data_IF_727866152968
#
_entry.id   IF_727866152968
#
_cell.length_a   1.000
_cell.length_b   1.000
_cell.length_c   1.000
_cell.angle_alpha   90.00
_cell.angle_beta   90.00
_cell.angle_gamma   90.00
#
_symmetry.space_group_name_H-M   'P 1'
#
loop_
_entity.id
_entity.type
_entity.pdbx_description
1 polymer ?
#
# COMPACT_ATOMS: atom_id res chain seq x y z
N UNK A 1 -6.27 1.55 -24.59
CA UNK A 1 -5.31 2.20 -24.36
C UNK A 1 -4.08 1.28 -23.72
N UNK A 2 -3.42 0.77 -24.29
CA UNK A 2 -2.26 0.10 -23.66
C UNK A 2 -1.60 0.85 -22.39
N UNK A 3 -2.18 0.46 -21.00
CA UNK A 3 -1.53 1.21 -19.94
C UNK A 3 -0.03 0.16 -20.01
N UNK A 4 1.06 1.40 -19.86
CA UNK A 4 2.40 1.21 -19.93
C UNK A 4 2.61 0.66 -18.67
N UNK A 5 2.80 -0.74 -18.29
CA UNK A 5 2.91 -1.51 -17.16
C UNK A 5 4.42 -0.93 -17.26
N UNK A 6 5.32 -0.91 -17.98
CA UNK A 6 6.72 -0.53 -17.67
C UNK A 6 6.94 0.51 -16.66
N UNK A 7 6.18 1.56 -16.27
CA UNK A 7 6.19 2.78 -15.49
C UNK A 7 6.47 2.28 -14.05
N UNK A 8 5.44 1.20 -14.01
CA UNK A 8 5.59 0.60 -12.40
C UNK A 8 6.27 -1.00 -12.28
N UNK A 9 7.44 -1.07 -13.28
CA UNK A 9 8.31 -2.03 -12.59
C UNK A 9 9.19 -1.21 -11.55
N UNK A 10 9.11 -1.56 -10.57
CA UNK A 10 9.26 -1.19 -8.98
C UNK A 10 10.38 -2.11 -8.05
N UNK A 11 11.29 -2.19 -8.36
CA UNK A 11 12.19 -3.02 -7.27
C UNK A 11 11.95 -2.87 -5.92
N UNK A 12 11.84 -4.08 -5.19
CA UNK A 12 12.00 -3.37 -3.50
C UNK A 12 12.64 -2.44 -2.80
N UNK A 13 14.03 -2.50 -3.03
CA UNK A 13 14.79 -1.20 -2.81
C UNK A 13 14.00 0.54 -2.78
N UNK A 14 13.91 -0.30 -4.28
CA UNK A 14 13.12 1.22 -4.98
C UNK A 14 12.01 1.56 -4.34
N UNK A 15 10.42 0.87 -3.98
CA UNK A 15 9.40 1.00 -3.42
C UNK A 15 9.81 1.44 -2.51
N UNK A 16 10.76 0.72 -1.67
CA UNK A 16 10.98 1.40 0.19
C UNK A 16 11.70 2.42 -0.32
N UNK A 17 12.39 3.23 -0.85
CA UNK A 17 13.25 4.10 -0.93
C UNK A 17 11.95 5.17 -1.22
N UNK A 18 10.95 5.07 -2.12
CA UNK A 18 9.86 6.45 -2.80
C UNK A 18 9.05 6.07 -1.55
N UNK A 19 8.21 4.77 -0.76
CA UNK A 19 7.28 5.04 0.26
C UNK A 19 8.20 5.85 1.10
N UNK A 20 9.57 5.66 1.65
CA UNK A 20 10.18 6.61 2.48
C UNK A 20 9.96 8.07 2.32
N UNK A 21 10.67 8.28 1.40
CA UNK A 21 10.54 10.24 1.09
C UNK A 21 9.03 10.31 0.83
N UNK A 22 8.13 9.62 0.68
CA UNK A 22 6.50 10.07 0.51
C UNK A 22 6.32 10.03 1.90
N UNK A 23 6.63 9.44 3.26
CA UNK A 23 6.94 9.44 4.48
C UNK A 23 7.21 10.80 5.02
N UNK A 24 8.48 11.23 4.74
CA UNK A 24 9.46 12.53 5.15
C UNK A 24 8.30 13.39 4.74
N UNK A 25 7.72 13.58 3.76
CA UNK A 25 6.96 15.03 3.41
C UNK A 25 5.60 14.86 3.96
N UNK A 26 5.08 13.85 4.53
CA UNK A 26 3.74 13.94 5.55
C UNK A 26 4.20 13.71 6.98
N UNK A 27 5.85 14.10 7.40
CA UNK A 27 6.42 14.52 8.82
C UNK A 27 6.03 13.20 9.71
N UNK A 28 6.11 11.89 8.94
CA UNK A 28 5.87 10.95 9.86
C UNK A 28 6.82 10.02 10.15
N UNK A 29 6.79 9.57 11.59
CA UNK A 29 8.15 8.39 11.70
C UNK A 29 8.20 7.08 11.40
N UNK A 30 7.42 6.81 10.81
CA UNK A 30 7.90 5.34 10.57
C UNK A 30 8.35 5.30 8.65
N UNK A 31 9.31 4.61 8.76
CA UNK A 31 10.02 4.43 7.88
C UNK A 31 9.95 2.75 7.33
N UNK A 32 9.72 2.30 6.19
CA UNK A 32 10.55 0.63 5.89
C UNK A 32 12.28 0.99 5.99
N UNK A 33 12.49 0.14 6.99
CA UNK A 33 13.84 0.11 7.52
C UNK A 33 14.58 -0.44 6.56
N UNK A 34 15.96 -0.63 6.38
CA UNK A 34 16.74 -1.15 4.99
C UNK A 34 15.87 -1.37 3.94
N UNK A 35 17.14 -2.02 2.90
CA UNK A 35 16.37 -3.18 1.69
C UNK A 35 15.20 -4.24 2.25
N UNK A 36 14.08 -4.46 1.39
CA UNK A 36 13.16 -4.86 2.42
C UNK A 36 13.46 -6.50 2.33
N UNK A 37 13.69 -7.12 3.62
CA UNK A 37 14.76 -8.50 3.21
C UNK A 37 13.27 -9.35 2.66
N UNK A 38 13.72 -9.91 1.45
CA UNK A 38 12.85 -10.47 0.93
C UNK A 38 13.07 -11.80 0.86
N UNK A 39 11.26 -12.71 1.50
CA UNK A 39 11.30 -14.07 1.26
C UNK A 39 10.94 -15.13 0.81
N UNK A 40 12.05 -16.15 0.17
CA UNK A 40 11.56 -16.79 -0.85
C UNK A 40 10.52 -17.41 -0.75
N UNK A 41 9.48 -17.46 -1.69
CA UNK A 41 7.98 -18.24 -1.85
C UNK A 41 7.77 -19.24 -2.51
N UNK A 42 6.93 -20.03 -2.50
CA UNK A 42 6.91 -21.43 -3.77
C UNK A 42 6.68 -20.39 -4.99
N UNK A 43 5.69 -19.22 -5.17
CA UNK A 43 4.88 -19.08 -6.40
C UNK A 43 5.59 -17.75 -6.95
N UNK A 44 5.86 -16.69 -5.37
CA UNK A 44 6.42 -15.81 -5.25
C UNK A 44 6.84 -15.17 -3.73
N UNK A 45 8.14 -14.44 -4.40
CA UNK A 45 8.81 -13.83 -3.19
C UNK A 45 8.28 -13.01 -2.38
N UNK A 46 8.18 -12.12 -1.04
CA UNK A 46 7.79 -11.33 -0.43
C UNK A 46 8.72 -10.72 0.11
N UNK A 47 8.44 -9.22 0.79
CA UNK A 47 8.90 -8.75 1.54
C UNK A 47 8.01 -8.03 2.45
N UNK A 48 8.09 -8.56 4.02
CA UNK A 48 8.00 -7.43 5.27
C UNK A 48 8.00 -6.55 5.75
N UNK A 49 7.39 -5.15 6.16
CA UNK A 49 7.94 -4.12 6.91
C UNK A 49 6.96 -4.18 8.33
N UNK A 50 7.19 -4.01 9.41
CA UNK A 50 6.30 -3.85 10.28
C UNK A 50 6.47 -2.28 11.10
N UNK A 51 5.08 -1.59 11.10
CA UNK A 51 5.21 0.37 11.39
C UNK A 51 5.14 0.24 12.54
N UNK A 52 4.34 -0.29 13.23
CA UNK A 52 3.95 -0.39 14.51
C UNK A 52 3.40 -1.78 14.99
N UNK A 53 3.29 -2.09 15.95
CA UNK A 53 2.24 -3.67 16.83
C UNK A 53 1.02 -3.68 15.94
N UNK A 54 0.65 -2.56 15.46
CA UNK A 54 -0.41 -2.74 14.67
C UNK A 54 -0.81 -3.07 13.03
N UNK A 55 0.33 -2.62 12.61
CA UNK A 55 0.46 -2.30 11.06
C UNK A 55 1.72 -2.81 10.66
N UNK A 56 1.70 -3.64 9.49
CA UNK A 56 2.23 -4.48 8.90
C UNK A 56 1.85 -4.37 7.42
N UNK A 57 3.69 -3.62 6.62
CA UNK A 57 3.44 -4.00 4.81
C UNK A 57 4.09 -5.06 4.62
N UNK A 58 3.16 -6.01 3.33
CA UNK A 58 3.96 -7.03 2.57
C UNK A 58 4.13 -7.11 0.95
N UNK A 59 4.66 -7.05 1.15
CA UNK A 59 4.90 -6.55 -0.76
C UNK A 59 5.02 -8.13 -1.52
N UNK A 60 4.60 -8.16 -2.61
CA UNK A 60 4.54 -9.44 -3.28
C UNK A 60 5.45 -8.95 -4.74
N UNK A 61 6.58 -10.01 -5.14
CA UNK A 61 7.50 -9.72 -5.94
C UNK A 61 7.50 -11.13 -6.68
N UNK A 62 7.12 -11.13 -8.06
CA UNK A 62 7.35 -11.72 -9.25
C UNK A 62 8.32 -11.80 -9.26
N UNK A 63 8.72 -13.99 -9.53
CA UNK A 63 10.03 -14.03 -9.39
C UNK A 63 10.83 -13.91 -11.08
N UNK A 64 10.38 -14.03 -11.93
CA UNK A 64 10.53 -13.54 -13.31
C UNK A 64 11.38 -12.61 -13.31
N UNK A 65 10.56 -11.13 -12.81
CA UNK A 65 10.69 -9.78 -13.51
C UNK A 65 11.59 -9.18 -11.94
N UNK A 66 11.36 -9.38 -10.50
CA UNK A 66 12.24 -9.36 -9.44
C UNK A 66 11.54 -8.17 -8.81
N UNK A 67 10.20 -7.45 -9.91
CA UNK A 67 9.28 -6.70 -9.55
C UNK A 67 8.77 -6.27 -8.71
N UNK A 68 7.97 -5.35 -7.78
CA UNK A 68 6.75 -5.49 -6.70
C UNK A 68 5.46 -5.43 -7.31
N UNK A 69 4.74 -6.48 -7.49
CA UNK A 69 3.47 -6.63 -8.52
C UNK A 69 2.34 -6.01 -7.47
N UNK A 70 2.13 -6.15 -6.18
CA UNK A 70 1.31 -5.75 -5.25
C UNK A 70 2.02 -5.13 -4.15
N UNK A 71 2.01 -4.67 -3.36
CA UNK A 71 1.79 -4.40 -2.25
C UNK A 71 0.17 -4.02 -1.09
N UNK A 72 0.49 -4.60 0.29
CA UNK A 72 -0.76 -5.09 1.39
C UNK A 72 0.06 -4.57 2.13
N UNK A 73 -1.28 -3.25 3.05
CA UNK A 73 -1.05 -3.06 4.12
C UNK A 73 -2.30 -3.83 4.99
N UNK A 74 -1.81 -4.24 5.93
CA UNK A 74 -2.58 -5.42 7.15
C UNK A 74 -2.70 -4.42 8.52
N UNK A 75 -3.71 -3.88 8.98
CA UNK A 75 -3.49 -2.91 10.11
C UNK A 75 -4.84 -3.49 11.21
N UNK A 76 -4.46 -3.39 12.29
CA UNK A 76 -4.71 -3.82 13.95
C UNK A 76 -5.61 -2.46 13.95
N UNK A 77 -7.19 -2.13 14.26
CA UNK A 77 -8.04 -1.14 15.01
C UNK A 77 -8.58 -0.42 13.78
N UNK A 78 -10.12 -0.32 14.35
CA UNK A 78 -10.74 0.27 13.45
C UNK A 78 -11.22 1.72 14.10
N UNK A 79 -10.29 1.96 15.22
CA UNK A 79 -10.86 3.09 15.62
C UNK A 79 -9.86 4.54 14.85
N UNK A 80 -10.13 6.13 15.29
CA UNK A 80 -10.19 7.40 14.45
C UNK A 80 -8.25 7.56 13.91
N UNK A 81 -7.62 6.83 14.84
CA UNK A 81 -5.85 6.56 14.78
C UNK A 81 -5.77 5.83 14.21
N UNK A 82 -6.41 4.09 13.84
CA UNK A 82 -6.16 3.22 13.00
C UNK A 82 -6.27 4.01 11.28
N UNK A 83 -7.66 4.52 11.54
CA UNK A 83 -7.53 5.15 10.07
C UNK A 83 -6.77 5.67 9.90
N UNK A 84 -6.69 6.88 10.27
CA UNK A 84 -5.78 7.70 9.65
C UNK A 84 -4.18 7.40 9.18
N UNK A 85 -4.02 5.92 10.46
CA UNK A 85 -2.21 5.81 10.41
C UNK A 85 -2.89 4.64 8.68
N UNK A 86 -3.96 4.38 8.34
CA UNK A 86 -4.19 3.48 7.27
C UNK A 86 -3.85 4.40 5.41
N UNK A 87 -4.51 5.51 6.01
CA UNK A 87 -4.67 6.16 5.70
C UNK A 87 -3.10 6.85 4.56
N UNK A 88 -2.33 7.35 5.79
CA UNK A 88 -0.82 7.63 5.70
C UNK A 88 -0.26 6.79 5.19
N UNK A 89 -0.49 5.20 5.67
CA UNK A 89 0.57 4.11 4.80
C UNK A 89 0.06 3.69 3.31
N UNK A 90 -1.18 3.91 3.14
CA UNK A 90 -1.79 3.69 1.99
C UNK A 90 -1.39 4.76 0.94
N UNK A 91 -1.10 5.85 1.61
CA UNK A 91 -0.42 7.11 0.66
C UNK A 91 1.28 6.80 -0.05
N UNK A 92 1.88 6.37 0.99
CA UNK A 92 3.36 6.17 1.15
C UNK A 92 3.20 4.71 0.09
N UNK A 93 1.86 3.85 0.35
CA UNK A 93 2.52 2.71 -0.97
C UNK A 93 1.82 3.10 -2.41
N UNK A 94 1.32 3.94 -2.45
CA UNK A 94 1.00 4.42 -3.65
C UNK A 94 2.07 4.73 -4.23
N UNK A 95 3.24 5.85 -3.28
CA UNK A 95 4.13 6.72 -3.73
C UNK A 95 5.18 5.77 -3.76
N UNK A 96 4.90 4.48 -2.64
CA UNK A 96 6.26 3.51 -3.37
C UNK A 96 6.13 2.78 -4.98
N UNK A 97 5.29 3.17 -5.70
CA UNK A 97 5.39 2.63 -7.45
C UNK A 97 5.04 3.86 -7.85
N UNK A 98 4.28 5.08 -7.65
CA UNK A 98 4.36 5.91 -8.82
C UNK A 98 5.13 7.64 -8.02
N UNK A 99 6.63 7.39 -8.52
CA UNK A 99 7.59 8.78 -7.52
C UNK A 99 6.67 9.91 -7.79
N UNK A 100 6.12 10.65 -8.57
CA UNK A 100 5.03 11.64 -8.93
C UNK A 100 3.31 11.69 -8.27
N UNK A 101 3.44 10.73 -7.16
CA UNK A 101 2.29 11.15 -6.44
C UNK A 101 2.49 12.08 -5.89
N UNK A 102 1.70 13.34 -5.33
CA UNK A 102 1.55 14.53 -4.67
C UNK A 102 1.05 13.75 -3.21
N UNK A 103 1.37 13.54 -2.02
CA UNK A 103 1.22 13.40 -1.07
C UNK A 103 -0.38 13.66 -0.28
N UNK A 104 -0.15 15.04 -0.28
CA UNK A 104 -1.16 15.51 0.14
C UNK A 104 -2.42 15.27 -0.09
N UNK A 105 -2.34 15.28 -1.86
CA UNK A 105 -3.80 15.26 -2.86
C UNK A 105 -4.36 13.92 -2.51
N UNK A 106 -3.38 12.69 -2.62
CA UNK A 106 -3.10 11.39 -2.62
C UNK A 106 -4.09 10.41 -1.22
N UNK A 107 -3.07 11.67 -0.12
CA UNK A 107 -4.11 11.23 1.19
C UNK A 107 -5.52 11.17 1.45
N UNK A 108 -5.90 12.76 0.11
CA UNK A 108 -7.69 13.15 0.59
C UNK A 108 -8.34 12.23 -0.80
N UNK A 109 -7.45 11.47 -1.67
CA UNK A 109 -8.71 10.54 -2.43
C UNK A 109 -8.77 9.32 -1.64
N UNK A 110 -7.03 8.87 -1.20
CA UNK A 110 -7.56 7.58 -0.56
C UNK A 110 -8.63 7.47 0.76
N UNK A 111 -8.88 8.73 1.23
CA UNK A 111 -9.57 9.23 2.80
C UNK A 111 -10.56 8.82 2.26
N UNK A 112 -11.14 9.43 0.74
CA UNK A 112 -12.79 9.69 0.44
C UNK A 112 -12.87 8.12 -0.34
N UNK A 113 -11.66 7.34 -0.54
CA UNK A 113 -11.87 5.49 -0.26
C UNK A 113 -12.52 5.13 0.60
N UNK A 114 -11.70 4.99 1.60
CA UNK A 114 -11.65 4.31 2.95
C UNK A 114 -13.28 4.97 3.62
N UNK A 115 -13.69 6.22 3.75
CA UNK A 115 -14.80 6.87 3.57
C UNK A 115 -15.81 6.48 3.25
N UNK A 116 -15.73 5.51 1.99
CA UNK A 116 -16.88 5.35 0.96
C UNK A 116 -17.26 3.67 0.97
N UNK A 117 -16.48 3.26 2.35
CA UNK A 117 -16.63 1.83 2.71
C UNK A 117 -17.79 1.86 3.55
N UNK A 118 -18.70 0.45 2.74
CA UNK A 118 -19.94 -0.28 3.78
C UNK A 118 -19.14 -1.04 4.39
N UNK A 119 -19.12 -1.23 5.68
CA UNK A 119 -19.33 -2.80 6.37
C UNK A 119 -20.10 -3.31 6.68
N UNK A 120 -21.22 -3.33 6.28
CA UNK A 120 -22.15 -3.69 6.16
C UNK A 120 -22.34 -4.60 5.31
N UNK A 121 -22.01 -4.53 4.28
CA UNK A 121 -21.96 -5.29 2.59
C UNK A 121 -20.42 -6.33 2.83
N UNK A 122 -19.69 -5.49 3.80
CA UNK A 122 -18.71 -7.44 3.27
C UNK A 122 -17.88 -7.40 1.88
N UNK A 123 -17.86 -6.28 1.09
CA UNK A 123 -17.29 -6.05 -0.02
C UNK A 123 -16.60 -4.81 0.04
N UNK A 124 -15.07 -5.31 -0.25
CA UNK A 124 -14.04 -4.63 -0.60
C UNK A 124 -14.10 -3.44 -1.60
N UNK A 125 -13.90 -1.96 -1.21
CA UNK A 125 -13.97 -0.92 -2.28
C UNK A 125 -12.85 -0.82 -3.34
N UNK A 126 -12.76 -0.33 -4.41
CA UNK A 126 -11.71 -0.16 -5.23
C UNK A 126 -12.20 1.16 -6.25
N UNK A 127 -10.81 2.08 -6.13
CA UNK A 127 -10.39 2.80 -7.22
C UNK A 127 -9.07 2.56 -7.97
N UNK A 128 -9.22 3.31 -8.99
CA UNK A 128 -8.15 3.79 -9.86
C UNK A 128 -6.97 4.87 -9.91
N UNK A 129 -6.06 5.01 -9.10
CA UNK A 129 -5.92 6.36 -9.07
C UNK A 129 -4.65 6.55 -9.71
N UNK A 130 -4.05 7.37 -10.29
CA UNK A 130 -2.81 7.02 -11.67
C UNK A 130 -2.64 5.73 -12.04
N UNK A 131 -3.55 4.92 -12.32
CA UNK A 131 -3.02 3.99 -13.24
C UNK A 131 -2.42 2.59 -12.26
N UNK A 132 -2.86 3.13 -10.88
CA UNK A 132 -2.94 2.09 -9.42
C UNK A 132 -4.45 1.48 -9.50
N UNK A 133 -4.51 0.80 -9.19
CA UNK A 133 -5.84 -0.51 -8.46
C UNK A 133 -5.65 -0.21 -6.90
N UNK A 134 -5.81 0.56 -6.10
CA UNK A 134 -6.14 1.04 -5.01
C UNK A 134 -7.25 -0.09 -4.40
N UNK A 135 -7.03 -0.82 -3.11
CA UNK A 135 -8.34 -1.72 -2.77
C UNK A 135 -8.22 -1.39 -1.29
N UNK A 136 -9.68 -0.87 -0.69
CA UNK A 136 -9.77 -1.33 0.92
C UNK A 136 -10.69 -2.42 1.02
N UNK A 137 -9.96 -2.73 1.98
CA UNK A 137 -11.40 -3.60 2.89
C UNK A 137 -11.33 -3.83 4.72
N UNK A 138 -12.06 -4.14 4.72
CA UNK A 138 -11.92 -4.75 6.46
C UNK A 138 -12.81 -6.28 7.21
N UNK A 139 -12.23 -6.48 7.89
CA UNK A 139 -12.64 -7.46 8.65
C UNK A 139 -13.03 -7.66 9.72
N UNK A 140 -14.21 -6.87 9.72
CA UNK A 140 -15.10 -6.48 11.10
C UNK A 140 -15.36 -7.09 12.55
N UNK A 141 -14.98 -8.41 12.18
CA UNK A 141 -14.99 -9.34 13.36
C UNK A 141 -13.80 -9.52 13.86
N UNK A 142 -12.71 -9.46 13.14
CA UNK A 142 -11.68 -9.39 13.54
C UNK A 142 -10.76 -8.32 14.31
N UNK A 143 -11.11 -6.76 13.73
CA UNK A 143 -11.00 -5.81 13.98
C UNK A 143 -9.94 -5.25 13.16
N UNK A 144 -9.08 -5.88 11.96
CA UNK A 144 -8.22 -5.84 10.71
C UNK A 144 -8.94 -5.03 9.80
N UNK A 145 -8.26 -4.09 9.15
CA UNK A 145 -8.27 -3.54 7.97
C UNK A 145 -7.21 -4.16 6.84
N UNK A 146 -7.43 -4.22 5.50
CA UNK A 146 -6.50 -4.21 4.50
C UNK A 146 -6.64 -3.17 3.34
N UNK A 147 -5.07 -2.71 3.21
CA UNK A 147 -5.27 -2.24 2.00
C UNK A 147 -4.19 -2.27 0.97
N UNK A 148 -4.75 -2.54 -0.12
CA UNK A 148 -3.27 -3.25 -1.32
C UNK A 148 -3.61 -1.88 -2.25
N UNK A 149 -2.45 -1.95 -3.00
CA UNK A 149 -1.94 -0.81 -3.94
C UNK A 149 -1.17 -1.91 -5.01
N UNK A 150 -1.97 -2.18 -6.55
CA UNK A 150 -0.92 -2.69 -7.52
C UNK A 150 -1.08 -1.92 -8.69
N UNK A 151 -0.67 -2.23 -9.88
CA UNK A 151 -0.90 -1.62 -11.02
C UNK A 151 -2.30 -1.93 -11.66
N UNK A 152 -2.80 -0.72 -12.42
CA UNK A 152 -4.18 -1.05 -12.79
C UNK A 152 -3.93 -2.17 -14.29
N UNK A 153 -4.83 -3.12 -14.35
CA UNK A 153 -4.80 -4.11 -15.60
C UNK A 153 -5.71 -3.48 -16.65
#
# INVERSE_FOLDING_TARGET
MSTDSSRFRVEPGQFAERFNRCMEKLSQRFRIEDVPKVKVGPNQDTFQSNSTHQITIIGTIDKKSGYVVNAMLVARGNDEQGMENIIVHATGMAAGYEPEIIPVQAKKDISRLVAAYNPHKDEPISMVYKGLKLTYGMQADMGLSHFSVRPAE
#
